data_IF_995288741585
#
_entry.id   IF_995288741585
#
_cell.length_a   1.000
_cell.length_b   1.000
_cell.length_c   1.000
_cell.angle_alpha   90.00
_cell.angle_beta   90.00
_cell.angle_gamma   90.00
#
_symmetry.space_group_name_H-M   'P 1'
#
loop_
_entity.id
_entity.type
_entity.pdbx_description
1 polymer ?
#
# COMPACT_ATOMS: atom_id res chain seq x y z
N UNK A 1 6.18 -1.95 5.03
CA UNK A 1 6.73 -2.66 6.37
C UNK A 1 5.62 -3.49 7.73
N UNK A 2 4.60 -3.33 7.58
CA UNK A 2 3.87 -3.83 8.36
C UNK A 2 2.84 -4.99 7.54
N UNK A 3 3.35 -6.27 7.59
CA UNK A 3 2.91 -7.03 6.94
C UNK A 3 1.62 -8.07 7.33
N UNK A 4 0.57 -7.40 8.16
CA UNK A 4 -0.75 -7.53 8.80
C UNK A 4 -1.40 -7.04 7.81
N UNK A 5 -0.82 -5.26 7.22
CA UNK A 5 -1.10 -4.64 6.30
C UNK A 5 -1.90 -5.28 4.83
N UNK A 6 -1.27 -6.28 4.61
CA UNK A 6 -1.19 -7.11 3.15
C UNK A 6 -2.41 -6.84 2.69
N UNK A 7 -3.73 -7.27 3.17
CA UNK A 7 -4.89 -7.39 2.44
C UNK A 7 -5.48 -5.78 2.88
N UNK A 8 -5.05 -5.16 3.90
CA UNK A 8 -5.12 -3.69 3.52
C UNK A 8 -5.00 -2.80 2.53
N UNK A 9 -3.89 -3.04 2.19
CA UNK A 9 -3.14 -2.47 0.59
C UNK A 9 -4.24 -3.23 -0.18
N UNK A 10 -4.45 -4.26 -0.31
CA UNK A 10 -5.35 -4.55 -1.55
C UNK A 10 -7.03 -4.15 -1.27
N UNK A 11 -7.49 -3.66 -0.38
CA UNK A 11 -8.57 -3.16 -0.55
C UNK A 11 -7.98 -1.26 -0.46
N UNK A 12 -6.80 -0.88 -0.54
CA UNK A 12 -6.43 0.79 -0.68
C UNK A 12 -6.64 0.48 -2.15
N UNK A 13 -6.31 -0.35 -2.86
CA UNK A 13 -6.42 -0.53 -4.53
C UNK A 13 -7.29 -0.50 -4.93
N UNK A 14 -8.51 -1.39 -4.20
CA UNK A 14 -9.84 -1.24 -4.70
C UNK A 14 -10.41 0.22 -4.58
N UNK A 15 -10.56 0.58 -3.47
CA UNK A 15 -11.01 1.94 -2.52
C UNK A 15 -10.58 3.20 -3.96
N UNK A 16 -9.72 3.02 -3.94
CA UNK A 16 -8.83 4.44 -5.15
C UNK A 16 -9.36 4.27 -6.51
N UNK A 17 -8.81 2.94 -7.13
CA UNK A 17 -9.25 2.42 -8.42
C UNK A 17 -10.46 2.55 -8.91
N UNK A 18 -11.73 2.31 -8.12
CA UNK A 18 -13.27 2.29 -8.16
C UNK A 18 -13.71 3.65 -7.77
N UNK A 19 -13.08 4.24 -7.27
CA UNK A 19 -13.56 5.59 -6.76
C UNK A 19 -12.83 6.83 -8.29
N UNK A 20 -11.67 6.79 -8.31
CA UNK A 20 -10.93 7.71 -8.90
C UNK A 20 -11.04 7.63 -10.58
N UNK A 21 -10.59 5.94 -10.90
CA UNK A 21 -10.71 5.91 -12.21
C UNK A 21 -11.57 6.08 -13.20
N UNK A 22 -12.02 7.22 -13.62
CA UNK A 22 -13.61 7.72 -13.79
C UNK A 22 -12.80 8.17 -15.12
N UNK A 23 -13.16 8.82 -16.25
CA UNK A 23 -13.22 9.88 -17.34
C UNK A 23 -11.54 10.13 -17.77
N UNK A 24 -11.17 8.72 -17.53
CA UNK A 24 -9.88 8.93 -18.26
C UNK A 24 -8.61 9.36 -17.07
N UNK A 25 -9.23 9.69 -15.85
CA UNK A 25 -8.74 10.43 -14.46
C UNK A 25 -8.41 9.01 -13.54
N UNK A 26 -7.61 9.93 -12.84
CA UNK A 26 -7.30 8.77 -11.25
C UNK A 26 -5.90 8.10 -11.69
N UNK A 27 -5.35 8.41 -10.22
CA UNK A 27 -3.60 7.79 -10.42
C UNK A 27 -4.11 6.03 -10.11
N UNK A 28 -3.23 5.42 -10.53
CA UNK A 28 -2.79 3.64 -10.55
C UNK A 28 -2.51 3.32 -9.42
N UNK A 29 -3.46 2.88 -8.27
CA UNK A 29 -3.01 2.52 -6.84
C UNK A 29 -2.47 1.09 -7.27
N UNK A 30 -1.26 1.11 -7.01
CA UNK A 30 -0.44 0.19 -7.02
C UNK A 30 -0.14 -0.23 -4.75
N UNK A 31 0.69 -1.12 -4.61
CA UNK A 31 1.00 -1.45 -3.38
C UNK A 31 2.51 -2.82 -3.20
N UNK A 32 2.62 -2.17 -2.30
CA UNK A 32 3.88 -3.35 -1.83
C UNK A 32 4.28 -3.85 -0.34
N UNK A 33 4.51 -4.81 -0.09
CA UNK A 33 5.09 -5.34 1.11
C UNK A 33 6.49 -4.93 1.07
N UNK A 34 7.02 -4.13 2.15
CA UNK A 34 8.54 -4.61 1.96
C UNK A 34 9.10 -5.10 3.65
N UNK A 35 10.35 -6.06 3.31
CA UNK A 35 10.93 -6.16 2.43
C UNK A 35 10.72 -6.71 1.14
N UNK A 36 9.87 -7.79 1.13
CA UNK A 36 9.51 -8.64 0.32
C UNK A 36 9.76 -8.24 -1.22
N UNK A 37 9.42 -7.11 -1.68
CA UNK A 37 8.87 -6.20 -2.84
C UNK A 37 10.01 -5.55 -3.42
N UNK A 38 11.35 -5.55 -2.11
CA UNK A 38 12.24 -4.10 -2.28
C UNK A 38 13.07 -5.25 -3.88
N UNK A 39 13.84 -6.30 -3.84
CA UNK A 39 14.46 -6.51 -5.30
C UNK A 39 13.26 -6.54 -6.41
N UNK A 40 11.98 -6.13 -6.48
CA UNK A 40 11.52 -5.90 -7.57
C UNK A 40 10.81 -4.43 -7.84
N UNK A 41 9.86 -4.04 -6.92
CA UNK A 41 9.22 -2.82 -7.36
C UNK A 41 9.45 -1.36 -6.48
N UNK A 42 10.53 -2.21 -5.42
CA UNK A 42 12.01 -1.28 -4.79
C UNK A 42 12.73 -0.90 -6.02
N UNK A 43 13.10 -1.66 -7.10
CA UNK A 43 14.41 -1.95 -8.08
C UNK A 43 13.93 -0.27 -8.99
N UNK A 44 12.45 -0.46 -9.23
CA UNK A 44 11.28 0.41 -10.30
C UNK A 44 11.50 1.54 -9.71
N UNK A 45 11.05 1.77 -8.12
CA UNK A 45 10.55 2.72 -7.83
C UNK A 45 12.32 3.76 -7.26
N UNK A 46 13.37 3.11 -7.20
CA UNK A 46 14.22 3.91 -6.73
C UNK A 46 14.96 4.65 -8.32
N UNK A 47 14.80 3.67 -9.43
CA UNK A 47 15.50 3.81 -10.66
C UNK A 47 14.53 3.53 -11.74
N UNK A 48 13.28 3.05 -11.81
CA UNK A 48 12.35 4.02 -13.02
C UNK A 48 12.01 5.15 -13.51
N UNK A 49 10.83 5.05 -14.17
CA UNK A 49 9.91 6.56 -14.06
C UNK A 49 9.58 6.76 -13.26
N UNK A 50 10.06 8.31 -12.70
CA UNK A 50 8.86 9.18 -11.91
C UNK A 50 7.61 9.72 -12.27
N UNK A 51 6.67 8.82 -11.83
CA UNK A 51 5.28 8.58 -12.10
C UNK A 51 4.49 8.44 -11.15
N UNK A 52 5.41 8.56 -9.92
CA UNK A 52 4.40 7.47 -8.67
C UNK A 52 4.81 8.50 -7.53
N UNK A 53 3.76 8.50 -6.60
CA UNK A 53 4.53 8.87 -5.31
C UNK A 53 4.24 7.55 -4.20
N UNK A 54 4.87 7.64 -2.68
CA UNK A 54 4.53 6.71 -1.95
C UNK A 54 3.72 7.22 -0.87
N UNK A 55 3.18 6.51 -0.42
CA UNK A 55 2.41 6.41 1.26
C UNK A 55 2.71 5.50 1.65
N UNK A 56 3.51 5.75 3.27
CA UNK A 56 3.85 4.73 3.55
C UNK A 56 3.21 4.55 5.11
N UNK A 57 2.98 3.78 5.50
CA UNK A 57 2.11 3.63 6.72
C UNK A 57 3.15 3.03 8.02
N UNK A 58 3.77 3.92 8.80
CA UNK A 58 4.18 3.13 9.92
C UNK A 58 3.31 2.49 11.25
N UNK A 59 3.97 2.00 11.29
CA UNK A 59 3.10 1.21 13.03
C UNK A 59 3.65 1.37 14.03
N UNK A 60 3.62 2.01 14.98
CA UNK A 60 4.96 2.55 16.38
C UNK A 60 4.85 1.37 17.31
N UNK A 61 4.19 0.87 17.69
CA UNK A 61 4.21 -0.51 18.90
C UNK A 61 3.71 -1.62 17.51
N UNK A 62 4.49 -2.48 17.36
CA UNK A 62 4.29 -4.20 16.76
C UNK A 62 2.91 -4.66 18.07
N UNK A 63 2.66 -5.55 17.44
CA UNK A 63 1.67 -6.37 18.36
C UNK A 63 2.06 -7.43 19.59
N UNK A 64 3.36 -7.81 18.38
CA UNK A 64 4.78 -8.30 19.34
C UNK A 64 5.83 -8.30 19.13
N UNK A 65 7.18 -8.36 19.98
CA UNK A 65 8.29 -8.03 19.66
C UNK A 65 9.19 -9.12 19.97
N UNK A 66 10.15 -9.76 19.15
CA UNK A 66 11.61 -10.51 19.16
C UNK A 66 12.71 -9.47 19.74
N UNK A 67 13.06 -9.90 20.58
CA UNK A 67 14.42 -9.60 20.75
C UNK A 67 15.50 -10.78 20.27
N UNK A 68 16.97 -10.09 19.75
CA UNK A 68 17.67 -10.43 19.25
C UNK A 68 18.51 -11.01 20.26
N UNK A 69 19.02 -12.27 20.35
CA UNK A 69 20.03 -12.64 22.02
C UNK A 69 21.41 -13.05 20.64
N UNK A 70 22.44 -12.67 21.62
CA UNK A 70 23.68 -12.70 20.15
C UNK A 70 24.46 -14.04 19.99
N UNK A 71 24.43 -14.32 19.11
CA UNK A 71 25.12 -15.82 19.07
C UNK A 71 26.89 -15.88 18.93
N UNK A 72 27.29 -16.78 20.05
CA UNK A 72 28.42 -17.22 20.13
C UNK A 72 29.07 -17.25 19.26
N UNK A 73 30.05 -16.72 19.23
CA UNK A 73 30.93 -16.99 17.56
C UNK A 73 30.99 -16.29 16.44
N UNK A 74 29.57 -15.33 16.32
CA UNK A 74 29.00 -14.40 15.25
C UNK A 74 29.48 -15.18 13.89
N UNK A 75 28.58 -16.68 13.89
CA UNK A 75 29.26 -16.85 12.22
C UNK A 75 28.49 -16.76 11.29
N UNK A 76 27.43 -15.63 11.32
CA UNK A 76 26.16 -15.43 10.59
C UNK A 76 26.96 -13.63 10.67
N UNK A 77 28.00 -12.93 11.03
CA UNK A 77 27.86 -11.95 10.87
C UNK A 77 27.14 -10.91 11.67
N UNK A 78 25.80 -11.31 12.55
CA UNK A 78 24.72 -10.65 12.39
C UNK A 78 24.51 -9.81 14.06
N UNK A 79 25.30 -9.87 14.70
CA UNK A 79 25.74 -10.05 16.24
C UNK A 79 25.84 -8.39 16.18
N UNK A 80 25.84 -7.41 15.29
CA UNK A 80 25.42 -5.90 15.04
C UNK A 80 24.58 -5.64 15.84
N UNK A 81 23.58 -6.44 15.01
CA UNK A 81 21.86 -6.55 15.62
C UNK A 81 21.81 -6.91 16.90
N UNK A 82 22.59 -7.97 17.87
CA UNK A 82 22.37 -8.00 18.86
C UNK A 82 22.13 -7.11 19.91
N UNK A 83 21.07 -7.91 20.83
CA UNK A 83 20.61 -6.77 22.00
C UNK A 83 19.51 -5.18 21.73
N UNK A 84 18.91 -5.51 20.52
CA UNK A 84 17.50 -4.90 19.34
C UNK A 84 16.68 -5.77 19.72
N UNK A 85 15.22 -4.86 19.52
CA UNK A 85 13.70 -5.67 19.21
C UNK A 85 14.02 -5.81 17.45
N UNK A 86 13.32 -6.55 17.05
CA UNK A 86 13.28 -7.08 15.40
C UNK A 86 12.82 -5.42 15.17
N UNK A 87 11.50 -5.18 15.95
CA UNK A 87 10.94 -4.45 15.35
C UNK A 87 11.62 -2.96 15.42
N UNK A 88 12.74 -2.62 16.05
CA UNK A 88 13.91 -1.51 15.50
C UNK A 88 14.65 -2.27 14.44
N UNK A 89 14.84 -3.00 14.14
CA UNK A 89 15.81 -3.22 12.75
C UNK A 89 14.74 -3.00 11.55
N UNK A 90 13.59 -4.09 11.60
CA UNK A 90 12.18 -2.85 10.02
C UNK A 90 11.74 -1.88 10.35
N UNK A 91 12.25 -1.15 11.27
CA UNK A 91 11.93 0.66 11.49
C UNK A 91 13.20 0.75 10.81
N UNK A 92 14.67 0.53 10.75
CA UNK A 92 16.26 0.70 10.42
C UNK A 92 16.11 0.77 8.94
N UNK A 93 15.39 -0.45 8.33
CA UNK A 93 15.17 -0.95 7.08
C UNK A 93 14.39 0.17 6.23
N UNK A 94 12.43 0.41 7.04
CA UNK A 94 12.40 1.70 6.44
C UNK A 94 12.41 2.66 6.31
N UNK A 95 13.35 3.17 7.15
CA UNK A 95 13.96 4.93 7.18
C UNK A 95 14.90 4.34 6.28
N UNK A 96 16.43 3.37 6.19
CA UNK A 96 17.01 3.90 4.82
C UNK A 96 16.37 3.64 3.60
N UNK A 97 14.90 2.90 3.61
CA UNK A 97 14.65 3.31 2.26
C UNK A 97 13.88 4.32 1.39
N UNK A 98 13.45 4.74 2.82
CA UNK A 98 13.00 6.31 2.74
C UNK A 98 13.66 7.17 2.39
N UNK A 99 14.52 7.10 3.29
CA UNK A 99 16.12 7.91 2.61
C UNK A 99 16.19 7.75 0.80
N UNK A 100 16.44 6.77 0.71
CA UNK A 100 16.95 6.52 -0.61
C UNK A 100 15.89 6.92 -1.36
N UNK A 101 14.91 6.32 -1.37
CA UNK A 101 13.80 6.60 -2.67
C UNK A 101 13.14 8.61 -2.22
N UNK A 102 13.33 8.98 -1.83
CA UNK A 102 13.45 10.62 -1.35
C UNK A 102 14.46 11.13 -2.06
N UNK A 103 16.17 10.71 -1.70
CA UNK A 103 16.99 11.00 -2.56
C UNK A 103 17.10 11.07 -3.89
N UNK A 104 16.46 9.40 -4.21
CA UNK A 104 16.19 9.36 -5.65
C UNK A 104 14.88 10.21 -6.73
N UNK A 105 14.60 11.37 -5.76
CA UNK A 105 13.45 11.83 -6.06
C UNK A 105 11.91 11.57 -5.81
N UNK A 106 11.51 10.37 -5.30
CA UNK A 106 10.39 10.24 -5.18
C UNK A 106 9.56 10.71 -4.22
N UNK A 107 8.41 11.16 -4.44
CA UNK A 107 7.86 12.06 -3.14
C UNK A 107 6.90 11.08 -2.07
N UNK A 108 7.38 11.48 -1.14
CA UNK A 108 6.87 10.60 0.27
C UNK A 108 5.69 11.49 0.93
N UNK A 109 4.65 10.49 2.01
CA UNK A 109 4.38 10.50 2.57
C UNK A 109 4.10 9.39 3.38
N UNK A 110 4.44 10.08 4.82
CA UNK A 110 4.48 8.66 6.23
C UNK A 110 3.31 9.67 7.18
N UNK A 111 2.32 8.30 7.16
CA UNK A 111 1.18 8.43 7.91
C UNK A 111 1.81 7.09 9.28
N UNK A 112 2.04 7.58 10.40
CA UNK A 112 2.68 7.15 11.92
C UNK A 112 1.07 6.83 12.37
N UNK A 113 1.35 5.06 12.88
CA UNK A 113 -0.18 4.90 13.69
C UNK A 113 0.41 4.17 15.17
N UNK A 114 -0.33 4.79 16.17
CA UNK A 114 0.17 3.92 17.42
C UNK A 114 0.43 2.49 17.35
N UNK A 115 -0.84 1.69 16.99
CA UNK A 115 -0.66 0.82 16.93
C UNK A 115 -1.92 -0.28 16.41
N UNK A 116 -1.93 -1.36 16.11
CA UNK A 116 -3.13 -2.49 15.46
C UNK A 116 -4.19 -2.45 16.05
N UNK A 117 -4.50 -1.55 16.98
CA UNK A 117 -5.86 -1.69 17.68
C UNK A 117 -7.09 -1.40 16.40
N UNK A 118 -8.36 -1.85 17.07
CA UNK A 118 -8.89 -1.89 16.18
C UNK A 118 -9.55 0.15 16.07
N UNK A 119 -9.38 0.34 17.11
CA UNK A 119 -9.54 1.95 17.30
C UNK A 119 -8.49 2.69 16.01
N UNK A 120 -7.32 2.38 16.08
CA UNK A 120 -6.45 3.10 15.31
C UNK A 120 -6.40 2.76 13.79
N UNK A 121 -6.91 1.20 13.47
CA UNK A 121 -7.13 0.48 12.07
C UNK A 121 -8.22 1.35 11.87
N UNK A 122 -9.16 1.21 12.20
CA UNK A 122 -10.72 1.81 12.14
C UNK A 122 -10.68 3.60 11.68
N UNK A 123 -9.61 4.40 12.02
CA UNK A 123 -9.37 5.98 11.90
C UNK A 123 -8.79 5.60 10.48
N UNK A 124 -7.80 5.08 10.62
CA UNK A 124 -6.83 4.66 9.56
C UNK A 124 -7.61 4.59 7.96
N UNK A 125 -8.77 3.75 8.35
CA UNK A 125 -9.65 2.99 6.80
C UNK A 125 -10.38 4.24 6.60
N UNK A 126 -11.19 5.01 8.02
CA UNK A 126 -11.94 6.23 7.78
C UNK A 126 -11.31 7.60 7.36
N UNK A 127 -10.18 7.77 7.66
CA UNK A 127 -9.11 8.61 6.93
C UNK A 127 -9.14 8.51 5.76
N UNK A 128 -8.45 6.81 4.94
CA UNK A 128 -8.69 6.60 3.50
C UNK A 128 -9.94 6.84 2.55
N UNK A 129 -11.13 6.51 3.70
CA UNK A 129 -12.36 6.98 2.74
C UNK A 129 -12.34 8.30 2.61
N UNK A 130 -12.00 8.94 3.73
CA UNK A 130 -12.01 10.88 3.64
C UNK A 130 -11.36 11.18 1.91
N UNK A 131 -10.09 10.88 2.70
CA UNK A 131 -8.85 11.25 1.06
C UNK A 131 -9.20 10.84 -0.15
N UNK A 132 -9.81 9.69 -0.05
CA UNK A 132 -10.33 9.20 -1.08
C UNK A 132 -11.54 10.10 -2.07
N UNK A 133 -12.49 10.56 -1.18
CA UNK A 133 -13.71 11.42 -1.40
C UNK A 133 -13.21 12.84 -1.69
N UNK A 134 -12.17 13.15 -1.20
CA UNK A 134 -11.88 14.62 -1.42
C UNK A 134 -10.81 14.19 -2.80
N UNK A 135 -9.98 13.51 -2.95
CA UNK A 135 -9.50 13.19 -3.78
C UNK A 135 -10.13 13.14 -5.41
N UNK A 136 -10.92 12.28 -5.48
CA UNK A 136 -12.58 11.96 -6.66
C UNK A 136 -12.76 13.67 -6.91
N UNK A 137 -12.95 14.22 -5.57
CA UNK A 137 -13.58 15.64 -6.03
C UNK A 137 -12.93 16.45 -6.77
N UNK A 138 -11.55 16.18 -6.29
CA UNK A 138 -10.36 17.54 -6.94
C UNK A 138 -9.96 16.88 -8.59
N UNK A 139 -10.13 15.85 -8.79
CA UNK A 139 -10.32 15.33 -10.47
C UNK A 139 -11.41 15.57 -10.96
N UNK A 140 -12.69 16.15 -10.43
CA UNK A 140 -13.45 16.05 -10.54
C UNK A 140 -14.47 14.92 -11.44
N UNK A 141 -14.61 13.89 -10.58
CA UNK A 141 -14.97 12.64 -10.62
C UNK A 141 -16.18 12.47 -9.93
N UNK A 142 -17.32 11.75 -9.69
CA UNK A 142 -18.34 11.20 -8.89
C UNK A 142 -17.80 10.22 -7.97
N UNK A 143 -16.69 9.56 -6.79
CA UNK A 143 -15.90 8.81 -6.16
C UNK A 143 -17.36 7.91 -5.75
N UNK A 144 -18.46 7.97 -5.95
CA UNK A 144 -19.70 6.86 -5.10
C UNK A 144 -20.05 6.41 -6.17
N UNK A 145 -19.95 6.16 -7.48
CA UNK A 145 -20.08 5.18 -8.29
C UNK A 145 -19.40 4.46 -9.46
N UNK A 146 -19.21 3.65 -9.77
CA UNK A 146 -18.65 2.52 -10.51
C UNK A 146 -19.05 2.19 -12.38
N UNK A 147 -18.88 3.39 -13.24
CA UNK A 147 -20.01 2.98 -14.55
C UNK A 147 -18.74 1.80 -15.38
N UNK A 148 -17.81 2.23 -14.88
CA UNK A 148 -16.60 1.58 -15.67
C UNK A 148 -17.09 -0.42 -15.84
N UNK A 149 -17.39 -0.39 -14.45
CA UNK A 149 -17.68 -2.24 -14.11
C UNK A 149 -18.84 -2.60 -15.01
N UNK A 150 -19.89 -1.71 -15.78
CA UNK A 150 -21.13 -2.09 -16.06
C UNK A 150 -20.73 -2.80 -17.43
N UNK A 151 -19.75 -2.24 -17.78
CA UNK A 151 -19.27 -2.72 -19.70
C UNK A 151 -18.87 -4.10 -19.45
N UNK A 152 -18.18 -4.52 -18.71
CA UNK A 152 -18.06 -6.04 -18.95
C UNK A 152 -19.08 -7.03 -17.69
N UNK A 153 -19.57 -6.41 -17.26
CA UNK A 153 -20.98 -7.39 -16.72
C UNK A 153 -21.47 -7.95 -17.72
N UNK A 154 -22.00 -7.01 -18.81
CA UNK A 154 -22.87 -6.77 -19.76
C UNK A 154 -22.49 -8.07 -20.80
N UNK A 155 -21.12 -8.00 -21.19
CA UNK A 155 -20.51 -8.78 -22.24
C UNK A 155 -20.14 -10.12 -21.38
N UNK A 156 -20.03 -10.25 -20.33
CA UNK A 156 -19.67 -11.83 -19.54
C UNK A 156 -21.61 -12.13 -19.54
N UNK A 157 -22.38 -11.37 -19.28
CA UNK A 157 -23.92 -11.85 -19.49
C UNK A 157 -24.58 -12.53 -20.94
N UNK A 158 -23.93 -11.63 -21.85
CA UNK A 158 -23.58 -11.93 -22.62
C UNK A 158 -22.91 -13.11 -23.53
N UNK A 159 -21.83 -13.39 -23.46
CA UNK A 159 -20.97 -14.76 -23.41
C UNK A 159 -21.69 -15.36 -23.33
N UNK A 160 -22.49 -15.65 -21.82
CA UNK A 160 -22.96 -16.76 -21.13
C UNK A 160 -24.40 -17.11 -21.24
N UNK A 161 -24.88 -15.96 -22.56
CA UNK A 161 -26.28 -16.77 -23.03
C UNK A 161 -27.90 -15.97 -22.17
N UNK A 162 -27.35 -15.08 -21.49
CA UNK A 162 -28.16 -14.65 -20.28
C UNK A 162 -29.61 -13.95 -20.89
N UNK A 163 -30.77 -14.17 -20.82
CA UNK A 163 -31.90 -13.57 -21.72
C UNK A 163 -31.66 -12.02 -21.28
N UNK A 164 -32.02 -11.49 -22.15
CA UNK A 164 -32.02 -10.03 -22.20
C UNK A 164 -30.37 -9.33 -23.00
N UNK A 165 -29.71 -10.41 -23.24
CA UNK A 165 -28.60 -9.78 -23.50
C UNK A 165 -27.51 -10.65 -25.06
N UNK A 166 -28.82 -10.97 -25.74
CA UNK A 166 -28.49 -11.30 -26.78
C UNK A 166 -28.09 -9.93 -28.12
N UNK A 167 -27.42 -10.08 -28.51
CA UNK A 167 -26.60 -9.22 -29.61
C UNK A 167 -25.40 -8.11 -29.36
N UNK A 168 -25.50 -8.36 -28.20
CA UNK A 168 -24.02 -7.18 -27.28
C UNK A 168 -22.78 -7.51 -27.49
#
# INVERSE_FOLDING_TARGET
YEPNFTLMNEWYKQLFGESEGKDNKGLFPASCIFSTDLHSMGQFIQEGARIMFETIVDVKKPAQDLFIDPLEGNFDGLNFLANQNMSVVNRKAMEGTILAHTDGGVPEVLIEVDDLSAYNVGYLIYFFWRACACSGYLLSVNPFNQPGVESYKKNMFALLGKPGYEGL
#
